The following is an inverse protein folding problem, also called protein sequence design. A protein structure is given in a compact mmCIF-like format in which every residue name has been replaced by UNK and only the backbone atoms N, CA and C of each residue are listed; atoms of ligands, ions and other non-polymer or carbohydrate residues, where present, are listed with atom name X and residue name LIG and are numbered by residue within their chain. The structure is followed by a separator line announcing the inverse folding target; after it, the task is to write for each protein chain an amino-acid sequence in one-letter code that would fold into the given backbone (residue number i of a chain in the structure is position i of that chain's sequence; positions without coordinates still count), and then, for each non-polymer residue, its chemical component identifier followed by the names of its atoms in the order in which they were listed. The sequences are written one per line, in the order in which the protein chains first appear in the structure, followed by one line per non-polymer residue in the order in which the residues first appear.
data_IF_091456916939
#
_entry.id   IF_091456916939
#
_cell.length_a   1.000
_cell.length_b   1.000
_cell.length_c   1.000
_cell.angle_alpha   90.00
_cell.angle_beta   90.00
_cell.angle_gamma   90.00
#
_symmetry.space_group_name_H-M   'P 1'
#
loop_
_entity.id
_entity.type
_entity.pdbx_description
1 polymer ?
#
# COMPACT_ATOMS: atom_id res chain seq x y z
N UNK A 1 10.02 -5.89 14.40
CA UNK A 1 8.31 -5.54 15.01
C UNK A 1 8.12 -4.53 16.20
N UNK A 2 7.59 -3.45 16.07
CA UNK A 2 7.36 -2.41 17.33
C UNK A 2 7.03 -3.16 18.45
N UNK A 3 7.27 -2.96 19.29
CA UNK A 3 6.12 -3.66 20.71
C UNK A 3 5.21 -3.26 21.05
N UNK A 4 3.99 -3.52 20.69
CA UNK A 4 2.97 -3.18 20.55
C UNK A 4 1.80 -3.09 22.08
N UNK A 5 2.34 -3.77 22.71
CA UNK A 5 1.52 -3.84 24.42
C UNK A 5 2.39 -2.70 24.95
N UNK A 6 3.64 -2.19 24.82
CA UNK A 6 4.09 -0.78 25.53
C UNK A 6 3.45 0.29 24.58
N UNK A 7 3.15 0.06 23.18
CA UNK A 7 2.50 1.29 22.21
C UNK A 7 1.25 1.48 22.97
N UNK A 8 0.67 0.77 22.95
CA UNK A 8 -0.68 0.84 23.83
C UNK A 8 -0.76 1.19 25.53
N UNK A 9 0.14 0.86 25.95
CA UNK A 9 0.32 1.49 27.51
C UNK A 9 0.76 2.72 27.33
N UNK A 10 0.91 3.06 26.32
CA UNK A 10 1.36 4.92 26.14
C UNK A 10 2.91 4.99 26.51
N UNK A 11 3.68 4.42 26.62
CA UNK A 11 4.93 4.35 26.99
C UNK A 11 6.29 4.83 25.83
N UNK A 12 5.47 5.60 24.94
CA UNK A 12 5.96 6.29 23.85
C UNK A 12 7.16 6.43 24.12
N UNK A 13 8.07 6.80 25.38
CA UNK A 13 10.03 6.90 25.88
C UNK A 13 9.80 5.66 25.50
N UNK A 14 9.37 4.96 25.86
CA UNK A 14 10.26 3.12 25.63
C UNK A 14 10.17 2.86 24.50
N UNK A 15 9.06 2.85 23.54
CA UNK A 15 9.46 2.34 22.63
C UNK A 15 10.48 3.30 21.20
N UNK A 16 10.30 4.65 21.88
CA UNK A 16 11.40 5.18 20.96
C UNK A 16 13.26 5.06 21.53
N UNK A 17 13.02 4.58 22.75
CA UNK A 17 14.81 4.45 23.00
C UNK A 17 15.02 2.93 22.30
N UNK A 18 14.02 2.08 22.27
CA UNK A 18 14.30 0.66 21.29
C UNK A 18 14.64 1.21 19.99
N UNK A 19 13.60 1.83 19.10
CA UNK A 19 13.48 1.93 17.75
C UNK A 19 14.87 2.94 17.59
N UNK A 20 15.38 4.01 18.66
CA UNK A 20 16.49 4.64 18.51
C UNK A 20 18.07 4.14 18.38
N UNK A 21 17.44 2.94 19.70
CA UNK A 21 18.97 2.21 19.87
C UNK A 21 18.99 1.44 18.46
N UNK A 22 18.05 0.63 18.00
CA UNK A 22 18.25 -0.13 16.85
C UNK A 22 18.78 0.90 15.42
N UNK A 23 18.44 1.47 15.57
CA UNK A 23 18.39 2.60 14.41
C UNK A 23 20.37 2.89 14.06
N UNK A 24 20.51 3.48 15.75
CA UNK A 24 21.66 3.43 16.14
C UNK A 24 23.00 2.24 15.60
N UNK A 25 22.43 1.04 15.86
CA UNK A 25 23.00 -0.12 15.36
C UNK A 25 22.90 -0.28 14.02
N UNK A 26 22.16 -0.39 13.12
CA UNK A 26 22.09 -0.42 11.71
C UNK A 26 21.79 1.05 11.19
N UNK A 27 23.21 1.88 11.23
CA UNK A 27 23.34 3.17 10.77
C UNK A 27 23.39 3.13 9.30
N UNK A 28 22.54 4.28 8.53
CA UNK A 28 22.74 4.26 6.37
C UNK A 28 24.19 3.84 6.35
N UNK A 29 24.11 3.06 5.02
CA UNK A 29 22.61 2.92 4.45
C UNK A 29 21.79 1.94 4.69
N UNK A 30 21.79 1.17 5.84
CA UNK A 30 20.96 0.10 6.20
C UNK A 30 19.83 1.12 6.03
N UNK A 31 18.44 0.25 5.17
CA UNK A 31 17.15 0.54 5.63
C UNK A 31 16.23 -0.12 6.36
N UNK A 32 16.11 0.79 7.45
CA UNK A 32 15.38 0.02 8.37
C UNK A 32 13.56 0.37 8.26
N UNK A 33 12.86 -0.76 8.56
CA UNK A 33 11.13 -1.24 8.41
C UNK A 33 10.94 -1.57 9.68
N UNK A 34 9.95 -0.68 10.25
CA UNK A 34 9.05 -1.10 11.26
C UNK A 34 7.88 -1.46 11.25
N UNK A 35 7.78 -3.05 11.38
CA UNK A 35 6.10 -3.71 11.14
C UNK A 35 5.79 -2.87 12.61
N UNK A 36 4.05 -2.88 12.30
CA UNK A 36 3.54 -1.90 13.45
C UNK A 36 2.73 -3.10 13.65
N UNK A 37 2.37 -4.02 13.32
CA UNK A 37 0.84 -5.26 13.32
C UNK A 37 -0.33 -4.63 13.26
N UNK A 38 -0.69 -3.53 12.73
CA UNK A 38 -1.73 -2.58 12.59
C UNK A 38 -3.40 -3.31 12.56
N UNK A 39 -3.43 -4.88 12.77
CA UNK A 39 -4.76 -5.66 13.07
C UNK A 39 -4.80 -5.53 14.93
N UNK A 40 -3.80 -5.33 15.55
CA UNK A 40 -3.55 -5.16 16.85
C UNK A 40 -3.99 -3.80 17.36
N UNK A 41 -3.97 -2.71 16.88
CA UNK A 41 -3.71 -0.76 17.13
C UNK A 41 -5.15 -0.38 16.85
N UNK A 42 -5.55 0.17 17.39
CA UNK A 42 -6.51 1.58 16.69
C UNK A 42 -5.78 2.45 15.99
N UNK A 43 -6.71 3.54 15.21
CA UNK A 43 -5.98 4.48 14.84
C UNK A 43 -5.11 5.30 15.30
N UNK A 44 -5.32 5.56 16.83
CA UNK A 44 -4.25 6.64 17.67
C UNK A 44 -3.00 5.80 17.53
N UNK A 45 -2.64 4.35 17.82
CA UNK A 45 -2.01 4.02 18.18
C UNK A 45 -1.06 4.09 17.00
N UNK A 46 -1.52 3.61 15.38
CA UNK A 46 -0.97 3.36 14.27
C UNK A 46 -0.46 4.90 13.94
N UNK A 47 -0.71 5.91 14.30
CA UNK A 47 -0.78 7.42 13.73
C UNK A 47 0.96 7.53 14.91
N UNK A 48 0.83 7.44 16.57
CA UNK A 48 1.70 7.17 17.36
C UNK A 48 3.08 6.04 16.73
N UNK A 49 2.89 5.07 16.52
CA UNK A 49 3.47 4.34 15.41
C UNK A 49 4.38 4.60 14.74
N UNK A 50 3.65 5.22 13.52
CA UNK A 50 4.21 6.01 12.45
C UNK A 50 5.01 7.08 13.03
N UNK A 51 4.47 8.29 13.77
CA UNK A 51 5.36 8.99 14.32
C UNK A 51 6.94 8.43 15.01
N UNK A 52 6.40 7.41 15.87
CA UNK A 52 8.03 7.17 16.53
C UNK A 52 8.61 6.51 15.61
N UNK A 53 8.44 5.85 14.83
CA UNK A 53 9.10 5.39 13.41
C UNK A 53 9.81 6.20 12.75
N UNK A 54 9.36 7.68 12.73
CA UNK A 54 9.70 8.85 11.62
C UNK A 54 10.36 9.24 12.66
N UNK A 55 10.54 9.95 13.96
CA UNK A 55 11.73 10.28 15.03
C UNK A 55 12.94 9.23 15.58
N UNK A 56 12.72 8.35 14.87
CA UNK A 56 13.78 7.12 14.80
C UNK A 56 14.67 6.98 13.42
N UNK A 57 14.10 7.65 12.42
CA UNK A 57 14.61 7.78 11.23
C UNK A 57 14.67 6.47 10.10
N UNK A 58 13.45 5.42 10.83
CA UNK A 58 12.79 4.53 9.94
C UNK A 58 12.70 5.07 8.06
N UNK A 59 12.99 3.89 7.53
CA UNK A 59 12.90 4.51 6.01
C UNK A 59 11.07 3.84 5.50
N UNK A 60 10.88 2.46 6.22
CA UNK A 60 9.77 2.22 6.54
C UNK A 60 8.83 1.63 7.48
N UNK A 61 7.30 2.23 7.65
CA UNK A 61 6.61 1.07 7.88
C UNK A 61 5.73 0.37 7.41
N UNK A 62 5.86 -0.93 7.81
CA UNK A 62 4.70 -2.04 7.41
C UNK A 62 3.38 -2.54 8.46
N UNK A 63 2.80 -2.57 7.48
CA UNK A 63 1.32 -2.74 8.01
C UNK A 63 1.36 -4.47 9.25
N UNK A 64 2.11 -5.34 8.84
CA UNK A 64 1.44 -6.68 9.26
C UNK A 64 2.63 -7.91 8.96
N UNK A 65 2.98 -8.70 10.25
CA UNK A 65 3.63 -9.78 9.64
C UNK A 65 3.29 -10.67 8.96
N UNK A 66 1.96 -10.87 8.68
CA UNK A 66 1.62 -12.13 8.25
C UNK A 66 1.08 -13.75 9.29
N UNK A 67 1.32 -12.95 10.64
CA UNK A 67 0.79 -14.42 11.58
C UNK A 67 -0.05 -13.81 12.27
N UNK A 68 -0.68 -12.51 12.42
CA UNK A 68 -1.57 -12.24 13.48
C UNK A 68 -2.80 -11.50 12.00
N UNK A 69 -3.67 -11.61 12.68
CA UNK A 69 -5.15 -11.01 12.21
C UNK A 69 -5.13 -10.98 10.74
N UNK A 70 -6.15 -10.02 10.11
CA UNK A 70 -6.94 -9.64 8.82
C UNK A 70 -5.27 -9.74 8.03
N UNK A 71 -3.85 -9.24 8.25
CA UNK A 71 -3.01 -8.71 7.54
C UNK A 71 -3.34 -6.55 7.21
N UNK A 72 -3.19 -6.78 6.01
CA UNK A 72 -3.21 -5.39 5.29
C UNK A 72 -4.50 -4.86 5.18
N UNK A 73 -5.22 -3.86 5.54
CA UNK A 73 -6.20 -2.99 5.31
C UNK A 73 -6.23 -1.69 4.43
N UNK A 74 -6.73 -1.41 3.83
CA UNK A 74 -6.89 -0.06 3.02
C UNK A 74 -6.86 1.19 3.96
N UNK A 75 -7.57 1.05 4.73
CA UNK A 75 -7.73 2.14 5.84
C UNK A 75 -6.42 2.36 6.74
N UNK A 76 -5.93 0.84 6.95
CA UNK A 76 -4.63 1.75 7.80
C UNK A 76 -3.31 1.71 6.94
N UNK A 77 -3.37 1.45 5.39
CA UNK A 77 -2.76 2.03 4.84
C UNK A 77 -2.46 3.58 3.99
N UNK A 78 -3.95 3.61 3.80
CA UNK A 78 -4.00 4.80 3.73
C UNK A 78 -3.70 6.04 4.78
N UNK A 79 -3.95 5.51 6.51
CA UNK A 79 -3.98 6.15 7.42
C UNK A 79 -2.12 6.34 7.33
N UNK A 80 -1.54 5.40 7.37
CA UNK A 80 -0.12 5.19 7.61
C UNK A 80 0.34 6.18 6.62
N UNK A 81 0.18 5.99 4.97
CA UNK A 81 0.35 7.13 4.02
C UNK A 81 0.19 8.67 4.61
N UNK A 82 -0.85 8.93 5.20
CA UNK A 82 -0.78 10.39 5.18
C UNK A 82 0.30 10.74 6.62
N UNK A 83 -0.22 9.87 7.27
CA UNK A 83 0.98 10.08 8.43
C UNK A 83 2.53 10.28 7.47
N UNK A 84 2.80 9.51 6.91
CA UNK A 84 4.17 9.10 6.24
C UNK A 84 4.39 10.95 5.36
N UNK A 85 3.32 11.28 4.83
CA UNK A 85 3.18 12.44 4.07
C UNK A 85 3.41 13.88 4.89
N UNK A 86 2.70 14.01 6.22
CA UNK A 86 3.00 14.66 7.30
C UNK A 86 4.12 15.45 7.62
N UNK A 87 5.09 13.56 8.08
CA UNK A 87 6.11 13.56 8.89
C UNK A 87 7.18 14.24 8.27
N UNK A 88 7.38 13.78 6.68
CA UNK A 88 8.11 14.41 5.73
C UNK A 88 8.52 15.69 5.81
N UNK A 89 7.37 16.72 5.90
CA UNK A 89 7.53 18.07 5.83
C UNK A 89 7.89 18.38 7.38
N UNK A 90 7.78 17.97 8.52
CA UNK A 90 8.06 18.39 9.69
C UNK A 90 9.92 18.14 9.84
N UNK A 91 10.24 17.15 9.37
CA UNK A 91 11.56 16.72 9.92
C UNK A 91 12.46 17.46 8.95
N UNK A 92 12.35 18.02 8.36
CA UNK A 92 13.23 18.72 7.10
C UNK A 92 13.98 17.51 6.22
N UNK A 93 14.05 16.43 6.51
CA UNK A 93 15.47 15.13 5.77
C UNK A 93 15.23 15.60 4.13
N UNK A 94 13.93 16.16 3.83
CA UNK A 94 13.97 15.57 2.37
C UNK A 94 13.67 14.22 1.88
N UNK A 95 13.62 13.22 3.12
CA UNK A 95 13.12 12.24 3.04
C UNK A 95 11.77 11.48 3.29
N UNK A 96 10.57 11.11 2.71
CA UNK A 96 9.42 10.71 3.07
C UNK A 96 9.65 9.24 3.52
N UNK A 97 8.87 8.44 4.88
CA UNK A 97 9.26 7.65 5.26
C UNK A 97 7.85 7.00 4.06
N UNK A 98 8.43 5.34 3.69
CA UNK A 98 7.25 4.87 2.89
C UNK A 98 6.36 3.73 3.36
N UNK A 99 5.51 3.13 3.15
CA UNK A 99 4.48 2.23 3.56
C UNK A 99 4.42 1.03 2.91
N UNK A 100 4.67 0.24 3.45
CA UNK A 100 4.83 -1.85 2.81
C UNK A 100 3.07 -2.23 3.22
N UNK A 101 2.64 -2.51 2.01
CA UNK A 101 1.36 -3.32 2.39
C UNK A 101 1.52 -4.93 3.11
N UNK A 102 1.14 -5.71 4.01
CA UNK A 102 1.36 -6.98 3.86
C UNK A 102 0.93 -7.91 4.70
N UNK A 103 0.06 -9.06 4.24
CA UNK A 103 -0.67 -9.95 4.53
C UNK A 103 -2.26 -9.70 4.07
N UNK A 104 -2.92 -11.12 3.29
CA UNK A 104 -4.09 -10.95 3.28
C UNK A 104 -4.37 -10.16 1.43
N UNK A 105 -3.01 -9.94 0.72
CA UNK A 105 -2.77 -10.14 -0.90
C UNK A 105 -3.10 -10.79 -1.69
N UNK A 106 -2.88 -11.46 -2.11
CA UNK A 106 -3.58 -12.48 -3.02
C UNK A 106 -4.35 -12.09 -4.46
N UNK A 107 -4.90 -11.55 -5.13
CA UNK A 107 -4.92 -10.75 -6.50
C UNK A 107 -4.53 -9.49 -7.45
N UNK A 108 -4.49 -9.53 -8.00
CA UNK A 108 -3.80 -8.09 -8.82
C UNK A 108 -4.79 -7.24 -8.05
N UNK A 109 -6.36 -7.29 -8.07
CA UNK A 109 -7.00 -6.66 -7.47
C UNK A 109 -6.59 -6.05 -5.93
N UNK A 110 -6.34 -6.81 -5.09
CA UNK A 110 -5.92 -6.57 -3.90
C UNK A 110 -4.45 -6.20 -3.94
N UNK A 111 -3.58 -6.09 -4.52
CA UNK A 111 -2.55 -4.96 -5.05
C UNK A 111 -2.60 -3.90 -5.31
N UNK A 112 -3.45 -3.73 -6.28
CA UNK A 112 -3.59 -2.27 -7.27
C UNK A 112 -4.29 -1.67 -6.24
N UNK A 113 -5.38 -2.22 -5.39
CA UNK A 113 -6.05 -0.72 -4.09
C UNK A 113 -5.52 -0.91 -3.00
N UNK A 114 -3.84 -1.69 -2.77
CA UNK A 114 -2.98 -1.18 -1.73
C UNK A 114 -1.94 -0.36 -2.58
N UNK A 115 -1.32 -0.26 -3.86
CA UNK A 115 -1.00 0.86 -4.19
C UNK A 115 -1.59 2.22 -4.03
N UNK A 116 -2.81 1.69 -4.30
CA UNK A 116 -3.65 3.24 -5.01
C UNK A 116 -4.03 3.52 -3.02
N UNK A 117 -3.84 2.99 -2.23
CA UNK A 117 -4.02 3.36 -1.48
C UNK A 117 -2.98 3.93 -0.08
N UNK A 118 -1.60 3.85 -1.08
CA UNK A 118 -0.17 4.94 -1.10
C UNK A 118 1.11 4.00 -0.54
N UNK A 119 0.52 2.57 -0.55
CA UNK A 119 2.01 1.67 -0.44
C UNK A 119 3.16 1.31 -1.31
N UNK A 120 3.91 1.87 -1.21
CA UNK A 120 5.04 2.04 -2.04
C UNK A 120 5.70 0.30 -2.47
N UNK A 121 5.51 -0.52 -1.22
CA UNK A 121 5.57 -1.60 -1.32
C UNK A 121 4.74 -3.02 -1.38
N UNK A 122 4.78 -4.13 -1.83
CA UNK A 122 4.07 -5.41 -0.95
C UNK A 122 4.30 -6.28 -0.68
N UNK A 123 3.90 -6.81 0.32
CA UNK A 123 4.52 -8.05 0.78
C UNK A 123 3.57 -9.48 0.71
N UNK A 124 3.53 -10.22 -0.26
CA UNK A 124 2.75 -11.83 0.02
C UNK A 124 3.00 -12.69 -0.66
N UNK A 125 3.02 -13.95 0.23
CA UNK A 125 3.27 -15.06 -0.76
C UNK A 125 2.73 -15.64 -2.09
N UNK A 126 1.85 -14.63 -2.56
CA UNK A 126 1.05 -14.74 -4.06
C UNK A 126 1.96 -13.95 -5.18
N UNK A 127 2.60 -13.54 -4.97
CA UNK A 127 3.43 -12.40 -6.05
C UNK A 127 3.61 -12.93 -6.99
N UNK A 128 4.60 -14.45 -7.40
CA UNK A 128 4.39 -15.08 -8.61
C UNK A 128 2.61 -14.97 -9.23
N UNK A 129 1.80 -15.36 -8.16
CA UNK A 129 -0.02 -15.68 -9.10
C UNK A 129 0.10 -14.05 -9.45
N UNK A 130 0.03 -13.09 -9.10
CA UNK A 130 0.07 -11.62 -9.24
C UNK A 130 0.32 -11.13 -10.05
N UNK A 131 1.67 -11.41 -10.23
CA UNK A 131 1.98 -10.85 -11.91
C UNK A 131 1.84 -11.53 -12.74
N UNK A 132 1.97 -13.24 -12.71
CA UNK A 132 1.52 -13.51 -13.92
C UNK A 132 -0.40 -13.08 -14.21
N UNK A 133 -0.99 -13.08 -13.32
CA UNK A 133 -2.26 -12.29 -13.58
C UNK A 133 -2.29 -11.10 -14.44
N UNK A 134 -1.45 -10.01 -13.54
CA UNK A 134 -1.22 -9.33 -14.36
C UNK A 134 -0.74 -9.03 -16.00
N UNK A 135 -0.13 -10.05 -15.92
CA UNK A 135 0.70 -9.96 -17.04
C UNK A 135 -0.31 -9.99 -18.27
N UNK A 136 -1.12 -11.58 -17.96
CA UNK A 136 -2.28 -11.60 -18.78
C UNK A 136 -3.58 -10.66 -19.23
N UNK A 137 -4.04 -10.15 -17.91
CA UNK A 137 -4.79 -9.23 -17.76
C UNK A 137 -4.47 -7.86 -19.08
N UNK A 138 -2.90 -7.54 -18.82
CA UNK A 138 -2.59 -6.63 -20.18
C UNK A 138 -1.75 -6.65 -21.41
N UNK A 139 -2.56 -8.27 -21.71
CA UNK A 139 -1.97 -8.85 -22.97
C UNK A 139 -3.38 -8.92 -23.57
N UNK A 140 -4.33 -9.54 -22.72
CA UNK A 140 -5.96 -8.93 -23.00
C UNK A 140 -6.63 -7.95 -23.32
N UNK A 141 -5.68 -6.69 -22.66
CA UNK A 141 -6.15 -5.25 -23.13
C UNK A 141 -5.81 -4.70 -24.01
N UNK A 142 -4.66 -5.09 -24.70
CA UNK A 142 -3.70 -4.94 -25.73
C UNK A 142 -4.27 -5.77 -26.90
N UNK A 143 -4.90 -6.77 -26.91
CA UNK A 143 -5.44 -7.72 -28.24
C UNK A 143 -6.65 -7.08 -28.65
N UNK A 144 -6.53 -7.00 -30.12
CA UNK A 144 -7.81 -6.08 -30.82
C UNK A 144 -8.99 -7.17 -30.52
N UNK A 145 -10.26 -6.27 -30.30
CA UNK A 145 -11.33 -6.82 -30.41
C UNK A 145 -11.62 -8.00 -31.22
N UNK A 146 -12.34 -9.50 -30.74
CA UNK A 146 -12.25 -10.17 -31.63
C UNK A 146 -13.11 -10.04 -33.11
N UNK A 147 -12.64 -11.00 -34.23
CA UNK A 147 -13.84 -10.84 -34.97
C UNK A 147 -15.48 -10.89 -34.69
N UNK A 148 -15.81 -11.94 -33.61
CA UNK A 148 -17.15 -11.90 -32.95
C UNK A 148 -17.81 -10.86 -32.20
N UNK A 149 -17.06 -10.03 -31.98
CA UNK A 149 -17.78 -8.82 -31.66
C UNK A 149 -17.83 -7.74 -32.42
N UNK A 150 -17.45 -7.69 -33.74
CA UNK A 150 -17.82 -6.81 -34.82
C UNK A 150 -19.02 -6.93 -35.68
N UNK A 151 -19.80 -8.04 -35.35
CA UNK A 151 -20.97 -8.39 -36.23
C UNK A 151 -22.24 -8.60 -35.09
N UNK A 152 -22.18 -7.97 -34.31
CA UNK A 152 -23.08 -7.27 -33.41
C UNK A 152 -23.95 -6.00 -33.73
N UNK A 153 -23.50 -4.76 -34.83
CA UNK A 153 -24.10 -3.65 -35.10
C UNK A 153 -23.98 -3.22 -36.92
N UNK A 154 -24.49 -3.69 -37.27
CA UNK A 154 -25.45 -2.92 -38.46
C UNK A 154 -26.07 -1.69 -37.96
N UNK A 155 -25.69 -0.58 -38.12
CA UNK A 155 -26.37 0.49 -38.86
C UNK A 155 -27.35 0.07 -39.88
N UNK A 156 -28.95 0.53 -39.60
CA UNK A 156 -29.90 0.48 -40.70
C UNK A 156 -29.63 1.52 -41.50
N UNK A 157 -29.32 1.52 -42.78
CA UNK A 157 -29.24 2.34 -43.41
C UNK A 157 -30.78 3.05 -43.97
N UNK A 158 -30.96 4.37 -42.95
CA UNK A 158 -32.82 5.13 -43.35
C UNK A 158 -31.87 5.53 -44.75
N UNK A 159 -32.12 5.24 -46.09
CA UNK A 159 -32.25 6.38 -47.50
C UNK A 159 -32.99 7.43 -46.84
N UNK A 160 -33.50 8.27 -46.63
CA UNK A 160 -34.07 9.62 -46.94
C UNK A 160 -33.47 10.24 -47.93
N UNK A 161 -34.16 9.60 -49.27
CA UNK A 161 -34.59 10.63 -50.13
C UNK A 161 -35.11 12.19 -50.03
N UNK A 162 -34.42 13.32 -50.21
CA UNK A 162 -35.20 14.74 -50.10
C UNK A 162 -35.44 14.92 -51.82
N UNK A 163 -36.58 15.24 -51.99
CA UNK A 163 -37.50 15.59 -53.21
C UNK A 163 -37.92 17.01 -52.74
N UNK A 164 -37.44 17.90 -53.77
CA UNK A 164 -37.66 19.40 -54.01
C UNK A 164 -38.98 19.78 -53.68
N UNK A 165 -38.83 21.13 -52.79
CA UNK A 165 -39.13 22.32 -53.77
C UNK A 165 -38.75 23.57 -52.53
#
# INVERSE_FOLDING_TARGET
MINYEDLKAEDYSKVYKELATLRMQAPRPVMLKLILETSQLDRSQIIAGCALAAAAHYDFVKTSTGFKGHGAAIEHVRLMKACCDNVSVVNGTGRTMQVKASGGIRTIDDAVKMLEAGASRLGTSGGVWIVKEGREQAERSQSPPSAKERSGSRPGLTTRLFTDY
#
